data_IF_573222031076
#
_entry.id   IF_573222031076
#
_cell.length_a   1.000
_cell.length_b   1.000
_cell.length_c   1.000
_cell.angle_alpha   90.00
_cell.angle_beta   90.00
_cell.angle_gamma   90.00
#
_symmetry.space_group_name_H-M   'P 1'
#
loop_
_entity.id
_entity.type
_entity.pdbx_description
1 polymer ?
#
# COMPACT_ATOMS: atom_id res chain seq x y z
N UNK A 1 10.75 -17.35 -6.92
CA UNK A 1 11.37 -18.54 -6.74
C UNK A 1 10.92 -19.62 -5.94
N UNK A 2 9.86 -19.19 -4.82
CA UNK A 2 8.58 -20.36 -4.66
C UNK A 2 7.46 -20.66 -5.18
N UNK A 3 6.81 -20.03 -5.91
CA UNK A 3 5.82 -20.51 -6.91
C UNK A 3 6.17 -21.49 -7.89
N UNK A 4 7.96 -21.55 -8.37
CA UNK A 4 8.31 -22.36 -9.30
C UNK A 4 8.29 -23.97 -8.65
N UNK A 5 8.06 -23.83 -7.35
CA UNK A 5 8.66 -25.26 -6.44
C UNK A 5 7.48 -26.17 -6.11
N UNK A 6 6.20 -25.58 -5.91
CA UNK A 6 5.27 -25.71 -5.36
C UNK A 6 4.05 -26.80 -7.09
N UNK A 7 4.56 -26.02 -8.12
CA UNK A 7 4.17 -27.08 -9.38
C UNK A 7 4.95 -27.75 -9.45
N UNK A 8 5.53 -28.29 -8.96
CA UNK A 8 6.63 -29.26 -9.37
C UNK A 8 6.90 -30.54 -8.26
N UNK A 9 6.49 -30.06 -6.97
CA UNK A 9 6.68 -31.02 -5.85
C UNK A 9 5.33 -30.78 -5.08
N UNK A 10 4.38 -31.71 -4.85
CA UNK A 10 3.11 -31.97 -4.14
C UNK A 10 3.77 -33.03 -3.06
N UNK A 11 3.95 -32.32 -1.87
CA UNK A 11 4.86 -32.69 -0.60
C UNK A 11 4.50 -31.86 0.00
N UNK A 12 4.04 -32.67 1.31
CA UNK A 12 3.37 -31.71 2.53
C UNK A 12 3.98 -31.26 3.04
N UNK A 13 5.27 -31.31 3.19
CA UNK A 13 6.67 -30.23 3.95
C UNK A 13 7.26 -29.14 3.12
N UNK A 14 7.39 -29.22 2.35
CA UNK A 14 7.28 -28.40 0.94
C UNK A 14 6.05 -27.20 1.21
N UNK A 15 4.98 -27.60 1.04
CA UNK A 15 3.75 -27.22 1.26
C UNK A 15 3.81 -25.91 2.50
N UNK A 16 4.02 -26.68 3.84
CA UNK A 16 4.22 -26.14 5.00
C UNK A 16 5.38 -24.72 4.93
N UNK A 17 6.25 -25.02 4.36
CA UNK A 17 7.55 -23.77 4.62
C UNK A 17 6.70 -22.88 3.00
N UNK A 18 6.41 -23.10 2.09
CA UNK A 18 5.89 -22.03 1.30
C UNK A 18 4.66 -21.73 1.77
N UNK A 19 3.64 -21.95 2.64
CA UNK A 19 2.69 -20.90 2.65
C UNK A 19 3.07 -20.23 3.66
N UNK A 20 4.55 -19.79 4.09
CA UNK A 20 5.09 -18.47 4.90
C UNK A 20 5.84 -17.86 3.83
N UNK A 21 5.87 -18.03 2.70
CA UNK A 21 6.67 -17.41 1.80
C UNK A 21 5.50 -17.18 0.62
N UNK A 22 4.42 -17.65 0.81
CA UNK A 22 3.24 -18.11 -0.65
C UNK A 22 2.50 -16.59 -0.70
N UNK A 23 2.71 -15.50 -1.59
CA UNK A 23 2.65 -14.38 -1.86
C UNK A 23 0.93 -14.39 -1.55
N UNK A 24 0.20 -15.59 -1.53
CA UNK A 24 -1.45 -15.62 -1.86
C UNK A 24 -1.81 -16.16 -0.75
N UNK A 25 -1.20 -16.19 0.53
CA UNK A 25 -1.77 -16.45 1.78
C UNK A 25 -2.15 -15.44 2.40
N UNK A 26 -3.23 -15.34 3.37
CA UNK A 26 -3.64 -13.71 4.38
C UNK A 26 -2.73 -14.00 5.60
N UNK A 27 -1.61 -15.48 5.78
CA UNK A 27 -0.48 -15.51 6.63
C UNK A 27 0.61 -15.53 6.40
N UNK A 28 0.78 -15.32 5.10
CA UNK A 28 2.47 -15.02 4.09
C UNK A 28 3.12 -13.87 4.71
N UNK A 29 4.30 -14.17 5.00
CA UNK A 29 5.51 -13.18 5.35
C UNK A 29 5.53 -12.09 4.37
N UNK A 30 5.33 -12.04 3.09
CA UNK A 30 5.27 -10.48 2.98
C UNK A 30 4.13 -9.63 3.24
N UNK A 31 2.80 -10.11 3.43
CA UNK A 31 1.66 -9.52 4.41
C UNK A 31 2.19 -9.00 5.51
N UNK A 32 2.89 -9.91 6.39
CA UNK A 32 3.10 -9.18 7.99
C UNK A 32 4.06 -8.29 7.33
N UNK A 33 5.23 -8.44 6.39
CA UNK A 33 5.56 -7.22 6.18
C UNK A 33 5.22 -6.00 5.81
N UNK A 34 3.84 -5.85 4.78
CA UNK A 34 3.04 -4.62 4.60
C UNK A 34 2.67 -4.33 5.17
N UNK A 35 1.82 -5.21 6.34
CA UNK A 35 1.49 -4.80 7.80
C UNK A 35 2.36 -3.77 8.76
N UNK A 36 3.27 -4.28 8.99
CA UNK A 36 3.97 -4.04 9.83
C UNK A 36 4.53 -2.87 9.26
N UNK A 37 5.13 -2.37 8.04
CA UNK A 37 5.33 -0.98 7.54
C UNK A 37 4.24 -0.08 7.43
N UNK A 38 3.23 -0.65 6.95
CA UNK A 38 2.00 0.42 6.93
C UNK A 38 1.92 1.02 8.41
N UNK A 39 2.00 -0.26 9.10
CA UNK A 39 1.93 0.58 10.80
C UNK A 39 2.56 1.35 11.36
N UNK A 40 3.75 1.05 10.81
CA UNK A 40 4.81 2.15 11.63
C UNK A 40 4.88 3.43 10.61
N UNK A 41 4.52 3.56 9.74
CA UNK A 41 4.52 4.42 9.17
C UNK A 41 3.25 5.47 9.44
N UNK A 42 1.87 4.96 9.78
CA UNK A 42 0.65 5.73 10.68
C UNK A 42 1.05 5.97 11.76
N UNK A 43 2.40 5.61 12.80
CA UNK A 43 3.06 6.23 13.70
C UNK A 43 3.90 7.19 13.53
N UNK A 44 4.66 6.92 13.00
CA UNK A 44 5.62 8.15 12.21
C UNK A 44 4.76 9.51 12.23
N UNK A 45 3.52 9.25 11.51
CA UNK A 45 2.58 10.31 10.85
C UNK A 45 2.04 11.16 12.20
N UNK A 46 1.62 10.18 13.35
CA UNK A 46 1.09 10.29 14.41
C UNK A 46 2.02 10.85 15.13
N UNK A 47 3.21 10.45 15.50
CA UNK A 47 4.21 11.40 16.11
C UNK A 47 4.10 12.44 15.48
N UNK A 48 4.89 12.97 13.78
CA UNK A 48 4.93 13.72 13.53
C UNK A 48 3.77 14.62 13.88
N UNK A 49 2.49 14.20 13.23
CA UNK A 49 1.07 15.47 14.13
C UNK A 49 1.10 16.03 15.66
N UNK A 50 1.06 14.85 16.42
CA UNK A 50 2.13 15.62 17.81
C UNK A 50 2.42 16.81 18.23
N UNK A 51 4.09 16.55 17.31
CA UNK A 51 5.10 17.27 17.36
C UNK A 51 4.79 19.10 16.13
N UNK A 52 3.74 18.61 16.10
CA UNK A 52 3.20 19.66 14.69
C UNK A 52 1.51 20.30 14.97
N UNK A 53 1.16 19.90 16.03
CA UNK A 53 0.08 19.98 16.25
C UNK A 53 -1.02 21.31 16.37
N UNK A 54 0.25 22.41 16.72
CA UNK A 54 -0.10 24.01 17.02
C UNK A 54 -0.04 24.87 15.07
N UNK A 55 0.98 24.15 14.29
CA UNK A 55 1.02 24.50 12.72
C UNK A 55 0.07 24.39 11.93
N UNK A 56 0.19 25.22 10.99
CA UNK A 56 -0.44 25.06 9.82
C UNK A 56 -0.46 23.34 9.22
N UNK A 57 -1.35 22.55 8.83
CA UNK A 57 -1.60 21.43 8.35
C UNK A 57 -1.59 19.95 9.32
N UNK A 58 -1.71 20.59 10.98
CA UNK A 58 -1.86 19.63 11.95
C UNK A 58 -2.66 17.88 12.15
N UNK A 59 -3.60 18.54 11.01
CA UNK A 59 -5.03 17.85 10.95
C UNK A 59 -4.61 16.83 9.70
N UNK A 60 -3.49 17.05 8.92
CA UNK A 60 -3.64 16.35 7.37
C UNK A 60 -2.46 15.33 7.66
N UNK A 61 -1.91 15.49 8.86
CA UNK A 61 -0.90 14.48 9.13
C UNK A 61 -1.27 13.56 9.86
N UNK A 62 -2.58 13.43 10.77
CA UNK A 62 -3.38 13.05 11.53
C UNK A 62 -4.47 11.95 11.00
N UNK A 63 -5.32 12.67 10.48
CA UNK A 63 -5.40 12.14 8.88
C UNK A 63 -5.33 11.05 8.33
N UNK A 64 -3.86 11.15 7.47
CA UNK A 64 -2.53 10.53 7.06
C UNK A 64 -2.12 9.56 8.20
N UNK A 65 -1.59 9.43 8.84
CA UNK A 65 -1.91 8.31 10.09
C UNK A 65 -3.47 7.43 10.00
N UNK A 66 -4.39 8.03 10.59
CA UNK A 66 -5.28 7.10 10.39
C UNK A 66 -5.91 6.28 9.24
N UNK A 67 -5.43 7.04 7.86
CA UNK A 67 -5.47 6.29 6.84
C UNK A 67 -4.46 5.36 6.20
N UNK A 68 -3.02 5.45 7.14
CA UNK A 68 -2.10 4.11 6.74
C UNK A 68 -2.89 3.16 7.91
N UNK A 69 -2.92 3.42 9.15
CA UNK A 69 -3.60 2.91 10.32
C UNK A 69 -4.77 2.20 9.56
N UNK A 70 -5.80 2.78 8.83
CA UNK A 70 -6.71 1.55 8.04
C UNK A 70 -6.00 0.51 7.13
N UNK A 71 -5.14 1.04 6.23
CA UNK A 71 -4.68 0.45 5.60
C UNK A 71 -3.80 -0.73 5.93
N UNK A 72 -3.15 -0.73 6.86
CA UNK A 72 -2.74 -1.83 8.06
C UNK A 72 -3.49 -2.75 8.17
N UNK A 73 -4.84 -2.22 8.75
CA UNK A 73 -5.61 -3.91 8.93
C UNK A 73 -6.25 -4.16 7.47
N UNK A 74 -6.24 -3.27 6.59
CA UNK A 74 -6.93 -3.60 5.49
C UNK A 74 -5.98 -4.85 4.90
N UNK A 75 -4.45 -4.73 4.65
CA UNK A 75 -3.53 -5.86 4.45
C UNK A 75 -4.26 -6.77 5.05
N UNK A 76 -3.99 -6.61 6.18
CA UNK A 76 -4.26 -8.22 7.09
C UNK A 76 -5.34 -8.39 7.44
N UNK A 77 -6.58 -8.24 7.25
CA UNK A 77 -8.29 -8.71 6.92
C UNK A 77 -8.59 -8.71 5.52
N UNK A 78 -8.20 -8.18 4.77
CA UNK A 78 -8.47 -8.30 3.32
C UNK A 78 -10.24 -7.15 3.47
N UNK A 79 -9.65 -6.23 4.07
CA UNK A 79 -11.21 -5.50 4.24
C UNK A 79 -12.14 -5.14 2.57
N UNK A 80 -10.84 -4.60 1.59
CA UNK A 80 -11.65 -4.59 0.11
C UNK A 80 -11.81 -5.58 -0.29
N UNK A 81 -11.70 -6.79 -0.24
CA UNK A 81 -12.18 -8.13 -0.89
C UNK A 81 -13.55 -8.08 -0.37
N UNK A 82 -13.74 -7.45 0.60
CA UNK A 82 -15.68 -7.70 0.98
C UNK A 82 -16.71 -6.88 -0.01
N UNK A 83 -15.49 -5.94 -1.11
CA UNK A 83 -16.53 -5.23 -1.95
C UNK A 83 -16.88 -5.84 -3.07
N UNK A 84 -15.96 -6.86 -3.52
CA UNK A 84 -16.33 -7.66 -4.48
C UNK A 84 -18.06 -8.51 -4.71
N UNK A 85 -17.98 -8.92 -3.14
CA UNK A 85 -19.74 -9.72 -3.09
C UNK A 85 -20.32 -8.97 -3.60
N UNK A 86 -20.04 -7.41 -2.55
CA UNK A 86 -21.71 -6.29 -2.83
C UNK A 86 -21.28 -5.98 -3.74
N UNK A 87 -20.37 -5.94 -4.81
CA UNK A 87 -21.11 -5.06 -5.97
C UNK A 87 -21.15 -5.99 -6.95
N UNK A 88 -21.27 -7.40 -6.68
CA UNK A 88 -21.41 -8.49 -7.60
C UNK A 88 -22.73 -8.31 -8.62
N UNK A 89 -23.26 -7.60 -8.38
CA UNK A 89 -24.66 -7.03 -9.12
C UNK A 89 -23.88 -6.72 -10.54
N UNK A 90 -23.30 -5.70 -10.67
CA UNK A 90 -22.86 -5.13 -11.53
C UNK A 90 -21.99 -5.72 -12.59
N UNK A 91 -21.59 -7.32 -12.58
CA UNK A 91 -20.69 -7.80 -13.09
C UNK A 91 -19.47 -6.92 -13.87
N UNK A 92 -18.92 -6.49 -12.86
CA UNK A 92 -17.58 -5.70 -13.44
C UNK A 92 -16.57 -7.00 -13.80
N UNK A 93 -16.39 -6.73 -15.46
CA UNK A 93 -15.10 -7.68 -16.00
C UNK A 93 -13.73 -6.69 -16.46
N UNK A 94 -12.69 -7.47 -16.73
CA UNK A 94 -11.57 -6.64 -17.17
C UNK A 94 -10.97 -6.10 -15.89
N UNK A 95 -10.12 -4.93 -16.10
CA UNK A 95 -9.95 -4.14 -14.96
C UNK A 95 -10.54 -4.09 -13.36
N UNK A 96 -11.57 -4.10 -13.97
CA UNK A 96 -12.39 -3.99 -12.87
C UNK A 96 -12.98 -5.34 -12.12
N UNK A 97 -12.66 -6.75 -12.56
CA UNK A 97 -12.76 -7.84 -12.02
C UNK A 97 -12.93 -8.35 -10.89
N UNK A 98 -11.66 -7.55 -10.10
CA UNK A 98 -12.05 -7.14 -8.65
C UNK A 98 -12.43 -5.14 -8.57
N UNK A 99 -13.62 -5.47 -8.33
CA UNK A 99 -14.38 -4.40 -8.11
C UNK A 99 -14.25 -3.12 -6.93
N UNK A 100 -13.40 -3.96 -6.26
CA UNK A 100 -12.96 -3.45 -4.77
C UNK A 100 -12.47 -1.77 -5.54
N UNK A 101 -11.60 -2.55 -6.38
CA UNK A 101 -10.33 -0.92 -7.44
C UNK A 101 -11.14 0.39 -7.31
N UNK A 102 -12.49 -0.29 -7.60
CA UNK A 102 -13.92 1.51 -7.87
C UNK A 102 -13.11 2.39 -6.70
N UNK A 103 -14.33 1.91 -5.58
CA UNK A 103 -14.40 2.49 -4.40
C UNK A 103 -13.04 2.90 -3.89
N UNK A 104 -12.15 2.14 -3.86
CA UNK A 104 -10.78 2.62 -3.36
C UNK A 104 -9.95 3.68 -4.37
N UNK A 105 -10.39 3.42 -5.67
CA UNK A 105 -9.76 4.53 -6.87
C UNK A 105 -10.30 5.81 -6.43
N UNK A 106 -11.41 6.10 -6.19
CA UNK A 106 -12.35 7.18 -6.31
C UNK A 106 -11.85 8.13 -4.69
N UNK A 107 -11.71 7.06 -3.81
CA UNK A 107 -10.89 7.29 -2.43
C UNK A 107 -9.82 7.83 -2.62
N UNK A 108 -8.89 7.35 -3.11
CA UNK A 108 -7.33 8.10 -3.47
C UNK A 108 -7.60 9.20 -4.03
N UNK A 109 -8.35 9.74 -5.22
CA UNK A 109 -8.66 10.44 -5.82
C UNK A 109 -9.39 11.56 -4.65
N UNK A 110 -9.94 11.47 -4.11
CA UNK A 110 -10.77 12.50 -3.23
C UNK A 110 -9.45 13.01 -2.29
N UNK A 111 -9.27 12.15 -1.95
CA UNK A 111 -7.46 11.90 -0.78
C UNK A 111 -6.39 13.28 -1.45
N UNK A 112 -6.66 12.62 -2.72
CA UNK A 112 -5.68 13.40 -3.46
C UNK A 112 -6.04 14.87 -3.64
N UNK A 113 -6.95 15.28 -3.83
CA UNK A 113 -7.43 16.71 -4.32
C UNK A 113 -7.59 17.29 -3.10
N UNK A 114 -8.04 16.58 -1.51
CA UNK A 114 -7.38 17.15 -0.31
C UNK A 114 -6.65 17.34 0.10
N UNK A 115 -5.41 16.75 -0.08
CA UNK A 115 -4.36 16.69 0.17
C UNK A 115 -3.33 17.66 -0.74
N UNK A 116 -3.84 18.14 -2.25
CA UNK A 116 -3.12 18.64 -2.64
C UNK A 116 -2.66 20.28 -2.26
N UNK A 117 -2.92 21.03 -1.40
CA UNK A 117 -2.56 22.47 -0.77
C UNK A 117 -1.68 21.88 0.22
N UNK A 118 -2.01 20.81 0.81
CA UNK A 118 -0.69 20.34 1.86
C UNK A 118 0.77 19.84 1.11
N UNK A 119 0.33 19.20 -0.17
CA UNK A 119 1.86 18.96 -1.12
C UNK A 119 2.32 20.14 -1.50
N UNK A 120 1.71 20.97 -1.76
CA UNK A 120 2.08 22.20 -2.17
C UNK A 120 2.62 23.36 -1.33
N UNK A 121 2.42 22.75 -0.01
CA UNK A 121 2.82 23.11 1.29
C UNK A 121 4.39 22.80 1.85
N UNK A 122 4.72 21.99 1.39
CA UNK A 122 5.30 21.34 1.45
C UNK A 122 7.40 21.70 0.88
N UNK A 123 8.24 21.53 1.70
CA UNK A 123 9.44 21.78 0.86
C UNK A 123 9.82 20.84 -0.32
N UNK A 124 9.72 21.46 -1.89
CA UNK A 124 9.49 20.86 -2.95
C UNK A 124 10.43 19.29 -3.10
N UNK A 125 11.48 19.28 -2.77
CA UNK A 125 11.84 17.82 -2.25
C UNK A 125 11.13 16.76 -1.85
N UNK A 126 10.49 16.90 -0.58
CA UNK A 126 9.62 16.14 0.10
C UNK A 126 8.37 16.21 -0.44
N UNK A 127 7.75 17.07 -0.89
CA UNK A 127 6.48 17.13 -2.13
C UNK A 127 7.12 16.24 -2.92
N UNK A 128 7.85 15.60 -3.90
CA UNK A 128 7.95 15.23 -4.84
C UNK A 128 8.11 13.63 -4.58
N UNK A 129 9.16 13.47 -3.26
CA UNK A 129 9.23 12.12 -2.86
C UNK A 129 7.65 11.48 -2.52
N UNK A 130 7.02 12.29 -1.95
CA UNK A 130 5.66 12.07 -1.45
C UNK A 130 4.73 11.25 -2.51
N UNK A 131 4.50 12.06 -3.33
CA UNK A 131 4.18 12.29 -4.81
C UNK A 131 4.81 10.48 -5.52
N UNK A 132 5.98 10.53 -5.49
CA UNK A 132 6.15 9.45 -6.54
C UNK A 132 6.18 8.27 -5.54
N UNK A 133 6.48 8.58 -4.48
CA UNK A 133 6.00 7.37 -3.16
C UNK A 133 4.42 6.54 -3.82
N UNK A 134 3.84 7.20 -3.35
CA UNK A 134 2.20 7.12 -3.74
C UNK A 134 1.50 6.56 -5.26
N UNK A 135 2.62 7.45 -6.09
CA UNK A 135 2.41 6.86 -7.51
C UNK A 135 2.91 5.46 -7.54
N UNK A 136 3.57 4.77 -7.10
CA UNK A 136 4.51 3.44 -7.12
C UNK A 136 3.26 2.48 -6.21
N UNK A 137 2.63 2.73 -5.14
CA UNK A 137 2.06 2.24 -4.77
C UNK A 137 0.80 2.08 -4.98
N UNK A 138 0.08 3.22 -6.00
CA UNK A 138 -0.77 2.85 -6.25
C UNK A 138 -0.84 2.35 -7.95
N UNK A 139 0.13 2.23 -8.08
CA UNK A 139 0.48 1.61 -9.45
C UNK A 139 0.53 0.04 -9.37
N UNK A 140 1.03 -0.41 -7.94
CA UNK A 140 1.15 -2.10 -7.31
C UNK A 140 -0.87 -1.88 -7.40
N UNK A 141 -1.19 -1.62 -6.71
CA UNK A 141 -2.55 -1.53 -5.89
C UNK A 141 -4.09 -1.44 -6.98
N UNK A 142 -3.74 -0.63 -7.80
CA UNK A 142 -4.99 -0.32 -8.55
C UNK A 142 -4.71 -0.62 -10.14
N UNK A 143 -3.01 -0.66 -10.48
CA UNK A 143 -2.13 -0.47 -11.67
C UNK A 143 -2.53 -1.97 -11.97
N UNK A 144 -1.05 -2.58 -11.18
CA UNK A 144 -1.12 -4.15 -11.70
C UNK A 144 -2.66 -4.53 -11.09
N UNK A 145 -2.86 -4.61 -10.00
CA UNK A 145 -4.45 -5.78 -9.83
C UNK A 145 -5.36 -5.34 -10.49
N UNK A 146 -5.52 -4.82 -11.55
CA UNK A 146 -6.74 -4.20 -12.80
C UNK A 146 -6.03 -5.60 -13.39
N UNK A 147 -4.67 -5.53 -14.16
CA UNK A 147 -4.10 -6.13 -14.77
C UNK A 147 -4.95 -7.37 -14.34
N UNK A 148 -4.04 -7.93 -13.48
CA UNK A 148 -3.93 -9.22 -12.36
C UNK A 148 -6.24 -9.60 -12.78
N UNK A 149 -7.28 -8.57 -12.20
CA UNK A 149 -7.92 -8.79 -12.53
C UNK A 149 -8.46 -9.39 -14.27
N UNK A 150 -7.94 -8.91 -15.15
CA UNK A 150 -8.25 -8.93 -16.23
C UNK A 150 -7.17 -10.33 -16.56
N UNK A 151 -6.39 -10.73 -16.22
CA UNK A 151 -5.75 -11.94 -16.37
C UNK A 151 -6.52 -13.06 -16.05
N UNK A 152 -6.99 -12.91 -14.59
CA UNK A 152 -7.46 -14.35 -14.13
C UNK A 152 -8.96 -14.31 -14.41
N UNK A 153 -9.89 -13.39 -14.93
CA UNK A 153 -10.92 -13.76 -15.39
C UNK A 153 -10.97 -14.28 -16.75
N UNK A 154 -9.77 -14.82 -17.60
CA UNK A 154 -9.44 -15.62 -18.77
C UNK A 154 -8.99 -16.31 -18.25
N UNK A 155 -8.17 -16.93 -17.63
CA UNK A 155 -6.83 -17.97 -17.20
C UNK A 155 -7.08 -18.20 -15.90
N UNK A 156 -7.38 -18.00 -15.40
CA UNK A 156 -7.19 -18.19 -13.81
C UNK A 156 -5.89 -17.82 -13.39
N UNK A 157 -6.02 -19.29 -12.05
CA UNK A 157 -4.61 -19.48 -11.31
C UNK A 157 -3.19 -19.84 -12.50
N UNK A 158 -2.08 -19.51 -12.35
CA UNK A 158 -1.10 -19.76 -13.50
C UNK A 158 -0.09 -19.19 -12.90
N UNK A 159 1.08 -19.41 -13.79
CA UNK A 159 2.64 -18.75 -13.05
C UNK A 159 3.02 -17.56 -13.77
N UNK A 160 1.95 -17.24 -15.02
CA UNK A 160 1.96 -15.46 -15.03
C UNK A 160 1.42 -14.50 -13.90
N UNK A 161 0.31 -15.40 -13.57
CA UNK A 161 -0.72 -14.80 -12.27
C UNK A 161 0.26 -14.38 -11.28
N UNK A 162 0.68 -15.61 -10.81
CA UNK A 162 1.53 -15.16 -9.71
C UNK A 162 3.04 -13.99 -10.02
N UNK A 163 3.00 -13.95 -11.23
CA UNK A 163 4.12 -13.29 -11.76
C UNK A 163 3.81 -11.76 -11.35
N UNK A 164 2.48 -11.25 -12.01
CA UNK A 164 1.88 -9.95 -11.85
C UNK A 164 1.77 -10.02 -10.35
N UNK A 165 1.22 -10.96 -9.74
CA UNK A 165 0.95 -10.75 -8.08
C UNK A 165 2.22 -10.37 -7.64
N UNK A 166 3.39 -10.53 -7.84
CA UNK A 166 4.55 -10.52 -7.03
C UNK A 166 5.37 -9.26 -7.44
N UNK A 167 4.67 -8.72 -8.61
CA UNK A 167 5.43 -7.21 -9.09
C UNK A 167 4.22 -6.31 -8.22
N UNK A 168 2.89 -6.17 -8.22
CA UNK A 168 2.02 -5.85 -7.67
C UNK A 168 2.85 -5.39 -6.08
N UNK A 169 2.98 -6.22 -5.62
CA UNK A 169 3.84 -6.34 -4.22
C UNK A 169 5.00 -5.57 -4.05
N UNK A 170 5.78 -6.09 -4.85
CA UNK A 170 6.76 -5.76 -5.01
C UNK A 170 6.60 -3.96 -5.27
N UNK A 171 5.48 -3.37 -5.94
CA UNK A 171 5.40 -2.19 -5.98
C UNK A 171 5.18 -1.66 -5.03
N UNK A 172 4.52 -2.03 -4.33
CA UNK A 172 3.66 -1.35 -2.83
C UNK A 172 4.79 -1.40 -1.89
N UNK A 173 5.41 -2.40 -1.38
CA UNK A 173 6.20 -2.50 -0.70
C UNK A 173 7.72 -1.27 -1.06
N UNK A 174 7.63 -1.23 -2.38
CA UNK A 174 8.77 -0.28 -2.85
C UNK A 174 8.40 1.55 -2.47
N UNK A 175 7.15 1.67 -2.91
CA UNK A 175 6.33 2.57 -2.51
C UNK A 175 5.85 3.18 -1.33
N UNK A 176 5.85 2.04 -0.31
CA UNK A 176 5.93 2.76 1.15
C UNK A 176 7.31 2.64 1.67
N UNK A 177 8.04 1.69 1.22
CA UNK A 177 9.66 1.94 1.84
C UNK A 177 9.98 3.41 1.50
N UNK A 178 9.86 3.52 0.06
CA UNK A 178 9.86 5.67 -0.05
C UNK A 178 9.34 6.47 0.64
N UNK A 179 8.21 6.00 0.91
CA UNK A 179 6.97 7.13 1.59
C UNK A 179 7.50 6.68 3.25
N UNK A 180 7.97 5.75 3.13
CA UNK A 180 8.93 6.22 4.80
C UNK A 180 10.13 6.64 4.99
N UNK A 181 10.87 6.44 4.36
CA UNK A 181 12.07 7.05 3.90
C UNK A 181 11.94 8.83 4.28
N UNK A 182 10.83 8.93 3.19
CA UNK A 182 10.77 10.53 3.12
C UNK A 182 10.32 11.13 4.16
N UNK A 183 9.61 10.63 4.96
CA UNK A 183 8.67 11.02 6.32
C UNK A 183 9.82 11.13 7.40
N UNK A 184 10.59 10.22 7.25
CA UNK A 184 11.74 10.18 8.30
C UNK A 184 12.82 11.38 7.78
N UNK A 185 12.73 11.47 6.75
CA UNK A 185 13.95 12.35 6.41
C UNK A 185 13.28 13.97 6.56
N UNK A 186 12.01 14.21 6.39
CA UNK A 186 11.34 15.35 6.30
C UNK A 186 11.39 15.78 7.81
N UNK A 187 11.86 14.51 8.95
CA UNK A 187 11.51 15.04 10.29
C UNK A 187 13.11 15.47 10.42
N UNK A 188 13.82 14.84 10.07
CA UNK A 188 15.71 14.66 10.36
C UNK A 188 15.48 16.18 10.43
N UNK A 189 15.60 16.78 9.26
CA UNK A 189 15.91 17.63 8.81
C UNK A 189 15.23 19.42 10.04
N UNK A 190 14.31 18.81 9.63
CA UNK A 190 13.46 19.80 10.73
C UNK A 190 13.68 19.98 12.51
N UNK A 191 14.12 18.74 12.91
CA UNK A 191 14.65 18.71 14.22
C UNK A 191 15.76 19.28 14.51
N UNK A 192 17.06 18.93 13.33
CA UNK A 192 18.49 19.47 13.45
C UNK A 192 18.10 21.45 13.38
N UNK A 193 17.72 21.61 12.71
CA UNK A 193 17.27 23.60 13.16
C UNK A 193 16.65 24.00 14.44
N UNK A 194 15.91 23.11 14.71
CA UNK A 194 15.28 23.63 16.08
C UNK A 194 15.82 23.88 17.02
N UNK A 195 17.27 22.82 17.02
CA UNK A 195 18.48 22.62 18.19
C UNK A 195 19.48 23.59 17.91
N UNK A 196 19.21 24.06 16.73
CA UNK A 196 21.00 25.42 16.30
C UNK A 196 20.24 26.72 16.35
N UNK A 197 18.71 26.79 16.78
CA UNK A 197 18.28 28.26 16.91
C UNK A 197 18.27 28.19 18.35
N UNK A 198 18.66 27.49 19.37
CA UNK A 198 18.75 28.62 20.68
C UNK A 198 19.92 29.09 20.99
#
# INVERSE_FOLDING_TARGET
MGIFLEYQYDNFYVNQVFSFLDFDTEDSVPTVFSFLLLFVIAIILFVIHQFYSIKKYSKHWLILSLVFFFLSFDEIISIHENFIPLLKRFKFTGLFYFSWIIPYAIFVIILFIYYFPFLLGLPKKNAIRFILSGIIYIAGAIGIEGFEGMYFEKHGYDLNFSLLYTIEEFLEMIGLSLFLFSIIEFKFDNFTIQLVKK
#
